data_IF_349329724072
#
_entry.id   IF_349329724072
#
_cell.length_a   1.000
_cell.length_b   1.000
_cell.length_c   1.000
_cell.angle_alpha   90.00
_cell.angle_beta   90.00
_cell.angle_gamma   90.00
#
_symmetry.space_group_name_H-M   'P 1'
#
loop_
_entity.id
_entity.type
_entity.pdbx_description
1 polymer ?
#
# COMPACT_ATOMS: atom_id res chain seq x y z
N UNK A 1 -20.33 -10.16 -4.23
CA UNK A 1 -18.94 -10.78 -4.93
C UNK A 1 -18.95 -12.08 -4.43
N UNK A 2 -19.17 -13.08 -5.67
CA UNK A 2 -19.59 -14.33 -5.47
C UNK A 2 -18.18 -14.47 -5.90
N UNK A 3 -17.97 -15.73 -4.23
CA UNK A 3 -16.64 -16.59 -4.62
C UNK A 3 -17.12 -17.66 -5.88
N UNK A 4 -16.60 -18.06 -6.54
CA UNK A 4 -16.42 -19.35 -7.09
C UNK A 4 -16.45 -20.38 -6.84
N UNK A 5 -17.09 -21.40 -5.99
CA UNK A 5 -16.45 -22.34 -4.93
C UNK A 5 -15.71 -23.30 -5.47
N UNK A 6 -15.75 -23.48 -7.46
CA UNK A 6 -14.86 -24.62 -7.65
C UNK A 6 -12.87 -23.75 -7.21
N UNK A 7 -13.10 -22.68 -6.96
CA UNK A 7 -11.72 -22.29 -6.85
C UNK A 7 -10.98 -22.54 -5.49
N UNK A 8 -9.92 -23.40 -5.52
CA UNK A 8 -9.13 -23.13 -4.48
C UNK A 8 -8.35 -22.20 -3.95
N UNK A 9 -8.38 -21.79 -2.93
CA UNK A 9 -7.48 -20.55 -2.06
C UNK A 9 -6.75 -21.16 -0.95
N UNK A 10 -5.92 -21.35 -1.36
CA UNK A 10 -4.49 -21.55 -0.68
C UNK A 10 -4.08 -20.30 1.43
N UNK A 11 -4.48 -19.49 0.66
CA UNK A 11 -4.30 -18.06 1.51
C UNK A 11 -5.46 -17.26 1.78
N UNK A 12 -5.81 -17.06 2.52
CA UNK A 12 -6.66 -16.05 3.41
C UNK A 12 -5.93 -14.72 3.83
N UNK A 13 -6.09 -13.51 3.36
CA UNK A 13 -5.36 -12.47 4.13
C UNK A 13 -6.45 -11.46 4.88
N UNK A 14 -6.39 -11.26 5.84
CA UNK A 14 -7.82 -10.54 6.78
C UNK A 14 -7.23 -9.10 6.80
N UNK A 15 -7.65 -7.97 6.60
CA UNK A 15 -7.25 -6.63 6.33
C UNK A 15 -5.80 -6.22 4.42
N UNK A 16 -6.84 -4.75 4.07
CA UNK A 16 -6.51 -4.46 2.92
C UNK A 16 -5.32 -3.23 3.19
N UNK A 17 -4.62 -3.34 4.25
CA UNK A 17 -3.62 -1.95 4.51
C UNK A 17 -2.53 -2.06 3.65
N UNK A 18 -1.53 -1.95 4.25
CA UNK A 18 0.10 -2.18 3.60
C UNK A 18 0.80 -2.77 3.86
N UNK A 19 0.33 -3.89 5.21
CA UNK A 19 0.96 -5.51 5.34
C UNK A 19 0.36 -6.40 4.36
N UNK A 20 -1.05 -6.34 4.32
CA UNK A 20 -2.20 -6.85 3.84
C UNK A 20 -1.48 -7.54 2.04
N UNK A 21 -1.37 -6.02 1.57
CA UNK A 21 -1.55 -5.37 0.11
C UNK A 21 0.52 -6.22 0.30
N UNK A 22 1.17 -5.97 0.70
CA UNK A 22 2.33 -6.58 0.53
C UNK A 22 2.64 -7.87 0.46
N UNK A 23 1.76 -8.97 1.62
CA UNK A 23 1.94 -9.97 1.70
C UNK A 23 1.26 -10.53 0.13
N UNK A 24 0.05 -10.13 -0.44
CA UNK A 24 -0.40 -10.11 -1.59
C UNK A 24 0.59 -10.09 -2.85
N UNK A 25 0.87 -9.13 -2.54
CA UNK A 25 2.35 -8.68 -3.65
C UNK A 25 3.40 -10.04 -3.72
N UNK A 26 4.03 -10.72 -2.82
CA UNK A 26 4.84 -11.47 -2.35
C UNK A 26 4.13 -13.10 -3.00
N UNK A 27 2.94 -13.10 -3.01
CA UNK A 27 2.38 -14.50 -2.67
C UNK A 27 1.74 -14.26 -4.57
N UNK A 28 1.35 -13.44 -4.90
CA UNK A 28 1.53 -13.26 -6.33
C UNK A 28 2.33 -13.08 -6.96
N UNK A 29 3.99 -12.26 -6.73
CA UNK A 29 4.94 -13.44 -7.32
C UNK A 29 5.27 -14.55 -7.43
N UNK A 30 4.89 -15.71 -6.30
CA UNK A 30 5.10 -16.96 -6.51
C UNK A 30 3.88 -17.96 -6.80
N UNK A 31 3.17 -16.99 -7.62
CA UNK A 31 1.93 -18.01 -8.42
C UNK A 31 0.82 -18.64 -7.54
N UNK A 32 0.64 -18.34 -5.47
CA UNK A 32 -0.40 -18.88 -4.72
C UNK A 32 -1.31 -18.14 -5.21
N UNK A 33 -2.05 -19.09 -4.80
CA UNK A 33 -3.66 -18.41 -4.98
C UNK A 33 -4.61 -17.62 -3.39
N UNK A 34 -4.74 -16.52 -3.38
CA UNK A 34 -4.77 -15.94 -2.08
C UNK A 34 -5.91 -15.14 -2.34
N UNK A 35 -7.04 -14.85 -1.72
CA UNK A 35 -8.08 -13.39 -1.11
C UNK A 35 -7.61 -12.51 -0.13
N UNK A 36 -7.85 -10.86 -0.31
CA UNK A 36 -7.73 -10.37 0.55
C UNK A 36 -9.20 -10.24 1.05
N UNK A 37 -9.52 -9.78 1.92
CA UNK A 37 -10.20 -8.98 2.50
C UNK A 37 -10.26 -7.87 3.84
N UNK A 38 -11.25 -6.87 3.08
CA UNK A 38 -11.32 -5.85 4.13
C UNK A 38 -12.91 -5.23 4.64
N UNK A 39 -12.96 -4.83 5.67
CA UNK A 39 -14.41 -4.52 5.96
C UNK A 39 -14.71 -3.13 5.60
N UNK A 40 -13.64 -2.42 5.03
CA UNK A 40 -13.79 -1.13 4.26
C UNK A 40 -14.13 -1.29 2.84
N UNK A 41 -14.24 -0.71 2.12
CA UNK A 41 -15.21 -0.54 0.62
C UNK A 41 -13.54 -0.37 0.12
N UNK A 42 -12.57 0.55 0.43
CA UNK A 42 -11.05 1.02 -0.26
C UNK A 42 -10.33 0.15 0.48
N UNK A 43 -9.16 -0.46 -0.36
CA UNK A 43 -8.11 -0.73 0.63
C UNK A 43 -7.01 0.09 0.47
N UNK A 44 -6.08 0.09 1.31
CA UNK A 44 -5.04 1.32 1.86
C UNK A 44 -5.18 1.14 3.40
N UNK A 45 -5.95 1.10 4.04
CA UNK A 45 -6.06 1.56 5.42
C UNK A 45 -6.28 2.79 6.32
N UNK A 46 -4.96 2.80 6.66
CA UNK A 46 -4.65 4.30 7.57
C UNK A 46 -3.70 4.95 6.14
N UNK A 47 -3.35 4.69 5.06
CA UNK A 47 -2.67 5.41 4.06
C UNK A 47 -4.22 5.73 3.43
N UNK A 48 -4.20 6.87 3.44
CA UNK A 48 -5.35 7.65 2.64
C UNK A 48 -5.28 8.90 2.54
N UNK A 49 -5.77 9.98 1.57
CA UNK A 49 -5.81 11.07 1.69
C UNK A 49 -7.18 11.71 1.20
N UNK A 50 -7.51 12.98 1.56
CA UNK A 50 -8.63 13.76 1.53
C UNK A 50 -8.49 15.01 1.02
N UNK A 51 -9.24 15.10 -0.10
CA UNK A 51 -9.26 16.87 -0.71
C UNK A 51 -10.51 17.60 -0.28
N UNK A 52 -10.22 18.86 0.23
CA UNK A 52 -11.24 19.95 0.86
C UNK A 52 -10.68 21.05 0.75
N UNK A 53 -11.87 21.90 0.19
CA UNK A 53 -11.15 23.24 -0.67
C UNK A 53 -10.04 23.69 -1.59
N UNK A 54 -9.48 22.41 -2.35
CA UNK A 54 -8.22 22.87 -2.82
C UNK A 54 -6.94 22.29 -2.00
N UNK A 55 -7.27 21.64 -1.12
CA UNK A 55 -6.14 21.13 -0.17
C UNK A 55 -5.98 19.10 0.09
N UNK A 56 -4.83 19.15 -0.04
CA UNK A 56 -4.40 17.54 -0.19
C UNK A 56 -4.34 17.39 1.46
N UNK A 57 -5.18 16.25 2.09
CA UNK A 57 -4.89 16.73 3.49
C UNK A 57 -4.17 14.55 3.92
N UNK A 58 -3.14 14.49 4.25
CA UNK A 58 -2.92 13.20 4.43
C UNK A 58 -3.67 12.73 6.12
N UNK A 59 -4.51 11.35 6.01
CA UNK A 59 -5.36 11.12 7.09
C UNK A 59 -4.50 10.09 8.13
N UNK A 60 -3.20 10.09 7.60
CA UNK A 60 -2.29 9.02 8.21
C UNK A 60 -0.50 9.20 7.50
N UNK A 61 -0.24 7.72 7.68
CA UNK A 61 1.17 7.98 7.42
C UNK A 61 1.59 8.85 5.92
N UNK A 62 2.43 10.04 5.40
CA UNK A 62 2.63 10.45 4.37
C UNK A 62 3.89 10.45 3.85
N UNK A 63 5.17 9.45 4.34
CA UNK A 63 6.55 9.26 3.60
C UNK A 63 6.56 8.05 3.92
N UNK A 64 7.27 7.75 3.27
CA UNK A 64 8.05 6.28 3.05
C UNK A 64 9.84 6.25 3.01
N UNK A 65 10.19 5.25 3.90
CA UNK A 65 11.79 4.94 4.22
C UNK A 65 12.32 4.14 2.83
N UNK A 66 13.09 5.09 2.36
CA UNK A 66 13.57 4.47 1.09
C UNK A 66 15.23 3.42 1.65
N UNK A 67 15.28 3.51 2.97
CA UNK A 67 16.27 2.56 2.89
C UNK A 67 16.71 1.32 3.27
N UNK A 68 15.30 0.20 2.82
CA UNK A 68 15.46 -1.42 2.14
C UNK A 68 15.17 -1.44 0.95
N UNK A 69 16.19 -2.20 0.17
CA UNK A 69 16.23 -2.95 -0.94
C UNK A 69 14.54 -3.08 -1.62
N UNK A 70 13.92 -4.29 -0.47
CA UNK A 70 12.94 -4.45 -0.98
C UNK A 70 11.49 -3.71 -1.14
N UNK A 71 11.71 -2.77 0.04
CA UNK A 71 10.68 -1.35 -0.56
C UNK A 71 11.08 -0.55 -1.74
N UNK A 72 12.23 -0.58 -2.43
CA UNK A 72 12.45 -0.02 -3.59
C UNK A 72 12.22 -1.16 -4.69
N UNK A 73 12.10 -2.07 -4.61
CA UNK A 73 12.04 -3.52 -5.29
C UNK A 73 10.26 -3.31 -5.47
N UNK A 74 9.40 -3.21 -4.20
CA UNK A 74 7.96 -3.45 -4.59
C UNK A 74 7.88 -1.93 -5.09
N UNK A 75 7.93 -0.91 -5.03
CA UNK A 75 7.92 0.79 -5.47
C UNK A 75 8.30 0.23 -7.33
N UNK A 76 9.02 -0.13 -7.04
CA UNK A 76 9.75 -0.39 -8.86
C UNK A 76 8.78 -1.31 -9.92
N UNK A 77 8.49 -2.71 -9.29
CA UNK A 77 7.52 -3.80 -9.95
C UNK A 77 6.31 -3.12 -9.90
N UNK A 78 5.95 -1.89 -9.00
CA UNK A 78 3.85 -1.77 -9.54
C UNK A 78 4.13 0.07 -10.30
N UNK A 79 5.83 0.00 -10.39
CA UNK A 79 5.60 1.37 -11.81
C UNK A 79 5.74 2.84 -10.90
N UNK A 80 5.91 2.74 -9.76
CA UNK A 80 5.69 4.02 -9.02
C UNK A 80 7.29 4.86 -8.64
N UNK A 81 8.20 4.23 -9.22
CA UNK A 81 9.27 5.06 -9.31
C UNK A 81 9.48 6.49 -9.69
N UNK A 82 9.11 7.14 -10.56
CA UNK A 82 8.50 8.28 -11.26
C UNK A 82 8.03 9.21 -10.56
N UNK A 83 6.83 8.52 -9.51
CA UNK A 83 6.40 9.32 -8.39
C UNK A 83 6.84 9.87 -7.39
N UNK A 84 7.88 8.87 -7.51
CA UNK A 84 8.71 9.56 -5.54
C UNK A 84 8.57 10.94 -5.39
N UNK A 85 8.57 11.54 -4.86
CA UNK A 85 8.88 12.85 -3.94
C UNK A 85 9.54 13.13 -2.88
N UNK A 86 10.73 13.54 -2.91
CA UNK A 86 11.60 13.83 -1.79
C UNK A 86 11.70 14.99 -1.26
N UNK A 87 11.77 14.99 -0.22
CA UNK A 87 11.78 16.24 0.70
C UNK A 87 12.93 17.27 0.50
N UNK A 88 12.78 18.46 0.26
CA UNK A 88 13.18 19.80 -0.12
C UNK A 88 14.49 19.58 1.11
N UNK A 89 15.85 19.20 0.55
CA UNK A 89 17.41 19.69 1.31
C UNK A 89 16.94 20.36 2.67
N UNK A 90 16.47 21.73 2.02
CA UNK A 90 17.09 22.65 2.95
C UNK A 90 15.80 22.71 4.11
N UNK A 91 15.16 21.74 4.63
CA UNK A 91 13.90 21.88 5.12
C UNK A 91 14.69 20.76 6.57
N UNK A 92 15.14 20.91 6.92
CA UNK A 92 15.57 20.34 8.23
C UNK A 92 14.54 20.43 9.60
N UNK A 93 13.91 21.06 9.26
CA UNK A 93 12.93 22.00 10.87
C UNK A 93 11.56 20.61 11.30
N UNK A 94 11.84 20.59 12.48
CA UNK A 94 10.92 19.16 12.45
C UNK A 94 9.98 20.43 14.01
N UNK A 95 8.43 20.29 13.41
CA UNK A 95 7.94 21.14 14.20
C UNK A 95 7.22 19.61 15.25
N UNK A 96 7.12 19.79 16.74
CA UNK A 96 6.33 18.75 17.33
C UNK A 96 5.44 19.26 17.85
#
# INVERSE_FOLDING_TARGET
MKIDSSRKIDTVILGAGISGLTLGYYLNKKNQNFLIFDSKRMSGGNISSSVKDGFICENGPNTILLNNDSVKEIIEDIGLSKEIIYPNKNNKKRFL
#
